data_IF_149799022582
#
_entry.id   IF_149799022582
#
_cell.length_a   1.000
_cell.length_b   1.000
_cell.length_c   1.000
_cell.angle_alpha   90.00
_cell.angle_beta   90.00
_cell.angle_gamma   90.00
#
_symmetry.space_group_name_H-M   'P 1'
#
loop_
_entity.id
_entity.type
_entity.pdbx_description
1 polymer ?
#
# COMPACT_ATOMS: atom_id res chain seq x y z
N UNK A 1 23.19 51.58 15.75
CA UNK A 1 22.92 50.91 14.96
C UNK A 1 22.49 49.12 14.67
N UNK A 2 20.84 49.12 14.87
CA UNK A 2 20.27 47.50 15.29
C UNK A 2 20.22 46.93 13.88
N UNK A 3 20.89 46.18 14.46
CA UNK A 3 21.24 45.32 12.89
C UNK A 3 19.65 44.30 13.57
N UNK A 4 19.30 44.61 12.16
CA UNK A 4 17.65 43.42 12.74
C UNK A 4 17.98 42.04 11.85
N UNK A 5 18.36 41.39 12.67
CA UNK A 5 18.31 40.01 12.66
C UNK A 5 17.42 39.58 12.01
N UNK A 6 17.23 39.30 10.49
CA UNK A 6 15.69 38.44 9.71
C UNK A 6 16.21 36.95 10.33
N UNK A 7 15.47 36.68 11.30
CA UNK A 7 14.78 35.96 11.84
C UNK A 7 14.26 35.49 10.16
N UNK A 8 15.05 34.33 9.73
CA UNK A 8 14.57 33.39 8.52
C UNK A 8 13.55 32.96 9.00
N UNK A 9 12.79 32.87 8.70
CA UNK A 9 11.72 32.09 9.15
C UNK A 9 12.11 30.95 8.27
N UNK A 10 12.37 29.99 8.72
CA UNK A 10 12.27 28.73 8.68
C UNK A 10 10.88 28.45 8.44
N UNK A 11 11.31 28.05 7.02
CA UNK A 11 9.64 27.17 6.72
C UNK A 11 9.85 25.96 7.28
N UNK A 12 8.73 25.98 8.07
CA UNK A 12 8.84 24.60 8.72
C UNK A 12 8.40 23.69 7.26
N UNK A 13 9.58 22.77 7.11
CA UNK A 13 8.80 21.82 5.99
C UNK A 13 8.14 21.05 5.91
N UNK A 14 6.86 21.16 5.37
CA UNK A 14 5.83 20.48 5.91
C UNK A 14 6.57 18.95 6.03
N UNK A 15 6.21 18.24 7.06
CA UNK A 15 6.75 16.90 7.01
C UNK A 15 6.03 16.15 5.94
N UNK A 16 6.95 15.61 5.04
CA UNK A 16 6.04 14.99 4.42
C UNK A 16 5.34 13.66 4.48
N UNK A 17 4.03 13.44 3.84
CA UNK A 17 3.35 12.88 4.13
C UNK A 17 3.76 11.34 4.14
N UNK A 18 3.51 10.24 4.81
CA UNK A 18 4.11 9.01 4.90
C UNK A 18 3.16 8.28 4.24
N UNK A 19 3.82 7.36 3.48
CA UNK A 19 3.33 6.77 2.13
C UNK A 19 1.71 5.88 3.04
N UNK A 20 2.25 5.41 4.04
CA UNK A 20 1.03 4.95 4.71
C UNK A 20 1.19 5.12 6.36
N UNK A 21 0.16 4.82 6.95
CA UNK A 21 0.26 4.54 8.39
C UNK A 21 -0.39 3.65 8.39
N UNK A 22 -0.33 3.24 9.91
CA UNK A 22 -1.07 1.85 10.84
C UNK A 22 -1.55 2.52 11.45
N UNK A 23 -3.21 2.35 11.72
CA UNK A 23 -4.37 3.00 12.56
C UNK A 23 -4.20 1.71 13.90
N UNK A 24 -5.04 2.70 15.08
CA UNK A 24 -5.54 1.98 15.79
C UNK A 24 -6.26 0.59 15.85
N UNK A 25 -6.04 -0.55 16.17
CA UNK A 25 -6.84 -1.67 16.57
C UNK A 25 -8.48 -1.24 16.43
N UNK A 26 -9.02 -1.58 15.12
CA UNK A 26 -10.38 -1.21 15.47
C UNK A 26 -11.12 -2.72 16.13
N UNK A 27 -10.77 -3.51 16.04
CA UNK A 27 -11.09 -4.95 16.73
C UNK A 27 -9.41 -6.15 16.60
N UNK A 28 -9.76 -6.78 17.61
CA UNK A 28 -8.30 -7.81 17.84
C UNK A 28 -8.03 -8.66 16.53
N UNK A 29 -9.13 -8.83 15.44
CA UNK A 29 -8.73 -9.70 14.67
C UNK A 29 -8.43 -8.48 13.18
N UNK A 30 -8.41 -7.51 12.99
CA UNK A 30 -7.92 -6.36 12.41
C UNK A 30 -6.39 -5.65 12.63
N UNK A 31 -6.30 -5.35 11.35
CA UNK A 31 -5.12 -4.55 10.99
C UNK A 31 -5.56 -3.40 9.39
N UNK A 32 -5.38 -2.20 10.49
CA UNK A 32 -6.37 -0.99 9.72
C UNK A 32 -5.03 -0.09 9.41
N UNK A 33 -5.12 0.50 8.10
CA UNK A 33 -4.00 1.72 7.56
C UNK A 33 -4.73 2.56 6.71
N UNK A 34 -4.14 3.64 6.51
CA UNK A 34 -4.22 4.76 5.47
C UNK A 34 -3.06 5.12 4.43
N UNK A 35 -3.01 4.90 3.45
CA UNK A 35 -1.96 5.23 2.61
C UNK A 35 -2.90 6.49 1.75
N UNK A 36 -1.63 6.74 1.42
CA UNK A 36 -1.52 8.07 0.13
C UNK A 36 -0.58 8.31 -0.96
N UNK A 37 -0.91 9.05 -2.10
CA UNK A 37 -0.43 9.14 -3.15
C UNK A 37 -0.36 9.81 -4.07
N UNK A 38 0.47 10.73 -4.73
CA UNK A 38 0.27 11.91 -5.59
C UNK A 38 -0.65 11.56 -6.94
N UNK A 39 -0.09 10.06 -6.92
CA UNK A 39 -1.31 9.78 -8.57
C UNK A 39 -2.18 8.13 -7.49
N UNK A 40 -3.00 7.99 -8.61
CA UNK A 40 -3.35 6.75 -8.25
C UNK A 40 -2.22 5.20 -8.04
N UNK A 41 -1.97 5.37 -9.51
CA UNK A 41 -0.51 4.64 -9.34
C UNK A 41 0.22 4.39 -7.50
N UNK A 42 0.68 5.64 -7.54
CA UNK A 42 1.74 5.32 -6.20
C UNK A 42 0.82 5.32 -5.16
N UNK A 43 -0.44 5.59 -5.17
CA UNK A 43 -1.36 4.97 -4.00
C UNK A 43 -1.80 3.76 -3.74
N UNK A 44 -2.02 3.14 -5.28
CA UNK A 44 -2.35 1.55 -5.16
C UNK A 44 -0.87 0.98 -4.76
N UNK A 45 0.03 1.54 -5.15
CA UNK A 45 1.79 0.56 -4.76
C UNK A 45 1.74 1.14 -3.27
N UNK A 46 1.35 2.17 -2.57
CA UNK A 46 1.47 2.36 -1.36
C UNK A 46 0.88 1.56 -0.61
N UNK A 47 -0.80 1.39 -0.49
CA UNK A 47 -1.38 0.29 -0.27
C UNK A 47 -1.25 -1.47 -0.10
N UNK A 48 -0.33 -1.31 -1.64
CA UNK A 48 0.29 -3.08 -1.31
C UNK A 48 1.26 -2.64 -0.45
N UNK A 49 2.12 -1.93 -0.61
CA UNK A 49 3.51 -1.99 0.50
C UNK A 49 2.81 -2.07 1.78
N UNK A 50 1.89 -1.38 2.22
CA UNK A 50 0.78 -1.36 3.38
C UNK A 50 0.72 -2.83 4.43
N UNK A 51 -0.38 -3.26 3.23
CA UNK A 51 -0.40 -4.75 3.32
C UNK A 51 0.33 -5.93 3.41
N UNK A 52 1.55 -5.42 2.39
CA UNK A 52 2.74 -6.56 2.95
C UNK A 52 4.13 -6.47 3.70
N UNK A 53 4.17 -5.03 4.73
CA UNK A 53 4.70 -4.41 5.56
C UNK A 53 3.90 -5.01 6.96
N UNK A 54 2.60 -5.33 6.73
CA UNK A 54 1.57 -5.78 7.91
C UNK A 54 1.88 -7.24 8.25
N UNK A 55 2.90 -7.65 6.92
CA UNK A 55 3.09 -9.76 6.98
C UNK A 55 4.54 -9.64 7.53
N UNK A 56 5.57 -8.61 7.24
CA UNK A 56 6.89 -9.27 7.11
C UNK A 56 7.58 -8.00 7.10
N UNK A 57 8.86 -8.14 7.97
CA UNK A 57 10.00 -6.68 7.36
C UNK A 57 10.71 -7.21 6.00
N UNK A 58 10.50 -6.07 5.10
CA UNK A 58 10.97 -5.71 4.05
C UNK A 58 12.50 -5.92 3.73
N UNK A 59 13.06 -5.47 5.18
CA UNK A 59 15.21 -5.76 5.00
C UNK A 59 15.29 -7.28 4.62
N UNK A 60 14.31 -8.28 4.91
CA UNK A 60 14.23 -9.19 4.56
C UNK A 60 13.88 -10.53 3.69
N UNK A 61 13.67 -9.25 2.72
CA UNK A 61 12.93 -10.06 1.76
C UNK A 61 13.49 -9.63 0.07
N UNK A 62 13.92 -10.97 -0.62
CA UNK A 62 14.74 -10.09 -1.98
C UNK A 62 13.84 -10.25 -2.39
N UNK A 63 13.42 -8.93 -3.85
CA UNK A 63 12.67 -9.11 -4.79
C UNK A 63 13.25 -9.47 -6.41
N UNK A 64 13.53 -10.77 -6.13
CA UNK A 64 14.49 -11.38 -7.05
C UNK A 64 13.28 -12.37 -8.14
N UNK A 65 12.03 -12.60 -7.77
CA UNK A 65 11.11 -13.02 -8.43
C UNK A 65 9.58 -12.21 -9.08
N UNK A 66 8.96 -12.12 -10.14
CA UNK A 66 8.93 -11.27 -10.64
C UNK A 66 6.86 -11.86 -10.70
N UNK A 67 5.62 -11.07 -10.17
CA UNK A 67 4.39 -11.52 -10.65
C UNK A 67 3.56 -10.78 -11.40
N UNK A 68 3.03 -10.67 -12.64
CA UNK A 68 2.31 -9.97 -12.98
C UNK A 68 1.29 -10.17 -13.44
N UNK A 69 0.44 -8.62 -13.17
CA UNK A 69 -1.34 -9.03 -12.65
C UNK A 69 -1.81 -7.75 -14.22
N UNK A 70 -3.41 -8.61 -14.26
CA UNK A 70 -3.92 -7.68 -15.05
C UNK A 70 -5.58 -7.53 -14.47
N UNK A 71 -6.43 -6.54 -13.98
CA UNK A 71 -7.35 -6.42 -13.23
C UNK A 71 -8.12 -5.46 -14.32
N UNK A 72 -9.32 -5.09 -14.58
CA UNK A 72 -10.48 -4.46 -14.75
C UNK A 72 -11.40 -4.48 -13.59
N UNK A 73 -11.82 -3.12 -13.49
CA UNK A 73 -13.45 -3.16 -12.91
C UNK A 73 -13.47 -1.64 -13.25
N UNK A 74 -14.96 -1.57 -12.72
CA UNK A 74 -16.12 -0.19 -13.12
C UNK A 74 -15.53 0.78 -11.97
N UNK A 75 -15.54 0.74 -11.06
CA UNK A 75 -14.95 1.74 -9.88
C UNK A 75 -13.47 1.16 -9.17
N UNK A 76 -12.81 2.75 -8.57
CA UNK A 76 -11.21 2.66 -8.09
C UNK A 76 -11.47 2.03 -6.90
N UNK A 77 -12.77 2.16 -6.36
CA UNK A 77 -12.42 1.13 -5.35
C UNK A 77 -12.78 -0.43 -5.12
N UNK A 78 -13.26 -1.10 -6.27
CA UNK A 78 -13.41 -2.22 -6.75
C UNK A 78 -12.02 -3.14 -7.09
N UNK A 79 -11.26 -1.48 -8.04
CA UNK A 79 -9.69 -2.25 -8.70
C UNK A 79 -8.98 -2.02 -7.14
N UNK A 80 -8.81 -1.13 -6.63
CA UNK A 80 -8.03 -1.08 -5.63
C UNK A 80 -8.37 -2.74 -4.55
N UNK A 81 -9.55 -2.71 -4.01
CA UNK A 81 -10.17 -4.06 -3.59
C UNK A 81 -9.38 -5.77 -4.37
N UNK A 82 -9.34 -5.65 -5.43
CA UNK A 82 -9.26 -6.42 -6.26
C UNK A 82 -7.98 -6.70 -6.06
N UNK A 83 -6.94 -5.41 -6.39
CA UNK A 83 -5.41 -4.94 -6.67
C UNK A 83 -4.92 -6.23 -4.99
N UNK A 84 -5.61 -5.81 -3.71
CA UNK A 84 -4.84 -6.14 -2.42
C UNK A 84 -5.36 -7.46 -2.43
N UNK A 85 -6.49 -7.47 -2.57
CA UNK A 85 -7.04 -9.21 -2.60
C UNK A 85 -5.96 -10.28 -3.75
N UNK A 86 -6.34 -10.02 -5.04
CA UNK A 86 -5.11 -10.91 -5.81
C UNK A 86 -3.61 -11.12 -5.69
N UNK A 87 -3.53 -9.81 -4.58
CA UNK A 87 -1.67 -10.19 -3.89
C UNK A 87 -1.94 -10.61 -2.83
N UNK A 88 -3.11 -10.89 -1.85
CA UNK A 88 -2.98 -11.82 -1.07
C UNK A 88 -3.27 -13.30 -1.28
N UNK A 89 -3.85 -13.82 -2.61
CA UNK A 89 -4.30 -14.61 -2.82
C UNK A 89 -2.80 -15.37 -3.16
N UNK A 90 -2.30 -14.74 -4.10
CA UNK A 90 -0.72 -15.17 -4.57
C UNK A 90 0.63 -15.01 -3.63
N UNK A 91 0.25 -14.60 -2.51
CA UNK A 91 0.64 -15.13 -1.01
C UNK A 91 0.36 -16.15 -0.89
N UNK A 92 -0.63 -16.52 -0.72
CA UNK A 92 -1.19 -17.81 -0.03
C UNK A 92 -0.99 -19.34 -1.00
N UNK A 93 -1.40 -18.63 -2.47
CA UNK A 93 -1.61 -19.90 -3.52
C UNK A 93 0.34 -20.29 -4.29
N UNK A 94 1.16 -19.20 -3.94
CA UNK A 94 2.60 -19.22 -4.69
C UNK A 94 3.44 -19.19 -3.22
N UNK A 95 3.07 -19.06 -2.13
CA UNK A 95 3.84 -19.18 -0.35
C UNK A 95 5.04 -17.95 -1.25
N UNK A 96 4.31 -16.87 -1.35
CA UNK A 96 5.55 -15.97 -1.75
C UNK A 96 5.00 -14.43 -0.73
N UNK A 97 6.16 -13.90 -0.50
CA UNK A 97 6.53 -12.60 -0.08
C UNK A 97 6.71 -11.67 -0.91
N UNK A 98 6.18 -10.51 -1.20
CA UNK A 98 6.46 -9.18 -2.26
C UNK A 98 6.80 -7.98 -0.91
N UNK A 99 7.35 -7.47 -1.86
CA UNK A 99 8.48 -5.92 -1.40
C UNK A 99 7.98 -5.29 -2.28
N UNK A 100 7.63 -4.93 -3.36
CA UNK A 100 8.31 -3.71 -4.83
C UNK A 100 6.91 -4.16 -5.35
N UNK A 101 6.64 -3.19 -5.96
CA UNK A 101 5.11 -2.83 -6.67
C UNK A 101 5.56 -2.25 -7.39
N UNK A 102 4.69 -1.98 -8.71
CA UNK A 102 4.42 -1.24 -9.66
C UNK A 102 3.15 -1.14 -10.76
N UNK A 103 2.08 -0.57 -11.33
CA UNK A 103 1.15 -0.14 -11.30
C UNK A 103 1.03 0.87 -12.42
N UNK A 104 0.16 0.42 -13.66
CA UNK A 104 -0.33 1.41 -14.61
C UNK A 104 -1.81 0.92 -14.58
N UNK A 105 -2.10 2.58 -14.28
CA UNK A 105 -3.77 2.61 -14.21
C UNK A 105 -4.46 3.39 -15.30
N UNK A 106 -5.34 2.64 -16.09
CA UNK A 106 -6.07 3.60 -17.46
C UNK A 106 -7.06 3.42 -16.92
N UNK A 107 -7.98 4.54 -17.55
CA UNK A 107 -8.99 4.78 -17.65
C UNK A 107 -9.74 5.08 -19.19
N UNK A 108 -10.47 3.80 -19.85
CA UNK A 108 -11.38 3.41 -20.78
C UNK A 108 -12.65 3.57 -20.14
N UNK A 109 -13.20 2.75 -21.18
CA UNK A 109 -15.07 2.50 -20.29
C UNK A 109 -14.77 1.99 -18.74
N UNK A 110 -13.84 0.97 -18.59
CA UNK A 110 -13.49 0.91 -17.12
C UNK A 110 -12.23 1.21 -17.15
N UNK A 111 -11.98 0.90 -15.72
CA UNK A 111 -10.31 1.13 -15.00
C UNK A 111 -9.70 -0.27 -15.32
N UNK A 112 -8.43 -0.16 -15.87
CA UNK A 112 -7.80 -1.39 -16.13
C UNK A 112 -6.38 -0.97 -15.51
N UNK A 113 -5.95 -2.27 -14.89
CA UNK A 113 -4.76 -1.88 -13.77
C UNK A 113 -3.96 -2.80 -14.64
N UNK A 114 -2.55 -2.62 -14.84
CA UNK A 114 -1.64 -3.41 -15.17
C UNK A 114 -0.64 -3.50 -14.34
N UNK A 115 0.06 -4.32 -13.43
CA UNK A 115 0.34 -4.60 -11.97
C UNK A 115 1.70 -5.43 -12.28
N UNK A 116 2.75 -5.36 -11.38
CA UNK A 116 3.76 -5.91 -11.03
C UNK A 116 3.86 -6.36 -9.80
N UNK A 117 4.57 -7.12 -9.38
CA UNK A 117 4.94 -7.67 -7.63
C UNK A 117 6.07 -8.04 -7.66
N UNK A 118 7.07 -7.94 -6.83
CA UNK A 118 8.55 -8.44 -6.92
C UNK A 118 8.54 -8.97 -5.38
N UNK A 119 9.10 -10.15 -5.41
CA UNK A 119 9.56 -10.89 -3.96
C UNK A 119 10.19 -12.19 -4.03
N UNK A 120 10.01 -13.28 -3.13
CA UNK A 120 10.62 -14.38 -3.05
C UNK A 120 9.72 -15.31 -2.28
N UNK A 121 9.79 -16.41 -2.72
CA UNK A 121 9.05 -17.32 -1.78
C UNK A 121 9.39 -17.67 -0.25
N UNK A 122 8.48 -17.74 0.54
CA UNK A 122 7.96 -17.64 1.94
C UNK A 122 9.86 -18.55 2.17
N UNK A 123 10.61 -18.12 3.22
CA UNK A 123 11.42 -19.27 4.07
C UNK A 123 11.33 -18.28 5.53
N UNK A 124 10.66 -19.17 6.51
CA UNK A 124 10.70 -19.00 8.39
C UNK A 124 12.09 -18.79 8.38
N UNK A 125 13.32 -19.57 7.86
CA UNK A 125 14.60 -19.09 8.41
C UNK A 125 15.62 -17.92 7.52
N UNK A 126 14.47 -17.04 6.68
CA UNK A 126 15.31 -15.75 6.54
C UNK A 126 14.13 -14.77 6.75
N UNK A 127 13.29 -15.01 6.86
CA UNK A 127 12.30 -13.69 6.70
C UNK A 127 12.08 -13.50 8.31
N UNK A 128 11.47 -12.42 8.84
CA UNK A 128 11.16 -11.50 10.08
C UNK A 128 9.47 -11.65 9.53
N UNK A 129 8.45 -12.71 9.97
CA UNK A 129 7.25 -12.96 9.66
C UNK A 129 6.25 -11.71 10.99
N UNK A 130 5.69 -11.26 10.19
CA UNK A 130 4.55 -10.22 11.51
C UNK A 130 2.74 -11.14 11.09
N UNK A 131 2.35 -10.54 11.14
CA UNK A 131 0.82 -10.71 10.99
C UNK A 131 0.69 -12.09 9.55
N UNK A 132 -0.48 -12.70 9.55
CA UNK A 132 -0.60 -13.34 8.77
C UNK A 132 -2.16 -12.74 8.41
N UNK A 133 -2.35 -11.76 7.25
CA UNK A 133 -2.74 -10.98 6.48
C UNK A 133 -4.12 -12.26 5.50
N UNK A 134 -4.94 -12.27 6.05
CA UNK A 134 -5.90 -13.62 5.26
C UNK A 134 -6.96 -13.21 4.38
N UNK A 135 -6.97 -11.50 4.77
CA UNK A 135 -8.04 -10.67 3.69
C UNK A 135 -8.22 -9.11 3.79
N UNK A 136 -8.66 -8.64 2.38
CA UNK A 136 -8.66 -7.37 2.86
C UNK A 136 -10.40 -7.35 3.08
N UNK A 137 -11.10 -6.53 3.40
CA UNK A 137 -12.06 -6.43 3.71
C UNK A 137 -12.97 -4.86 3.11
N UNK A 138 -13.87 -5.13 3.20
CA UNK A 138 -14.70 -3.70 2.87
C UNK A 138 -15.03 -2.58 3.89
N UNK A 139 -15.13 -3.53 4.60
CA UNK A 139 -15.69 -2.46 5.89
C UNK A 139 -14.51 -1.22 6.07
N UNK A 140 -15.24 -0.45 6.03
CA UNK A 140 -14.74 1.06 6.06
C UNK A 140 -13.73 1.58 5.06
N UNK A 141 -14.09 0.84 3.80
CA UNK A 141 -12.98 0.74 2.90
C UNK A 141 -13.51 2.00 1.61
N UNK A 142 -12.39 2.72 1.76
CA UNK A 142 -12.34 4.28 1.13
C UNK A 142 -11.24 4.45 0.51
N UNK A 143 -12.03 5.58 -0.57
CA UNK A 143 -10.91 6.06 -1.69
C UNK A 143 -11.25 7.43 -1.90
N UNK A 144 -10.46 8.33 -1.63
CA UNK A 144 -10.68 10.03 -1.53
C UNK A 144 -9.32 10.62 -2.41
N UNK A 145 -10.24 12.12 -2.94
CA UNK A 145 -9.07 12.65 -3.15
C UNK A 145 -9.44 14.19 -2.66
N UNK A 146 -8.48 14.58 -1.68
CA UNK A 146 -8.41 15.73 -1.34
C UNK A 146 -6.53 16.34 -1.58
N UNK A 147 -7.04 18.00 -1.30
CA UNK A 147 -5.44 18.53 -1.51
C UNK A 147 -4.43 18.45 -2.16
N UNK A 148 -5.10 17.23 -3.28
CA UNK A 148 -3.48 17.04 -4.07
C UNK A 148 -3.43 15.56 -4.25
N UNK A 149 -3.69 15.07 -2.76
CA UNK A 149 -3.62 13.52 -2.93
C UNK A 149 -4.73 12.98 -2.58
N UNK A 150 -4.40 11.84 -3.42
CA UNK A 150 -5.33 10.60 -3.22
C UNK A 150 -5.28 9.95 -1.43
N UNK A 151 -5.88 9.18 -1.14
CA UNK A 151 -6.20 8.38 0.29
C UNK A 151 -6.91 7.03 0.39
N UNK A 152 -6.37 6.48 0.89
CA UNK A 152 -7.33 5.46 0.81
C UNK A 152 -7.29 4.62 2.46
N UNK A 153 -8.03 4.37 2.64
CA UNK A 153 -8.34 3.46 4.35
C UNK A 153 -8.71 2.09 3.84
N UNK A 154 -7.94 1.25 4.51
CA UNK A 154 -8.07 -0.46 4.30
C UNK A 154 -8.29 -0.92 5.57
N UNK A 155 -9.12 -1.88 5.81
CA UNK A 155 -8.99 -2.99 7.22
C UNK A 155 -8.48 -4.08 6.23
N UNK A 156 -7.49 -4.74 6.91
CA UNK A 156 -7.42 -5.77 6.83
C UNK A 156 -7.76 -7.23 8.06
N UNK A 157 -8.31 -8.53 7.67
CA UNK A 157 -8.34 -9.56 8.58
C UNK A 157 -6.59 -10.36 8.73
N UNK A 158 -6.92 -10.17 10.14
CA UNK A 158 -5.38 -10.75 10.12
C UNK A 158 -5.92 -11.73 11.19
#
# INVERSE_FOLDING_TARGET
MSLKVRKRKTKSKARPVPPFKFLEKIAIADAAFEACGKTLEELFVNCAKATFEAMVDFKTVTPNQVEKLKLENKTLEDLLFDWLAELIYLKDYKAMLFKEFSVKIQKNTNYVLEGEAKGEAINQNKHNLRADVKAVTYHLFEIKKSDRLWRAKVILDI
#
